data_IF_983900172212
#
_entry.id   IF_983900172212
#
_cell.length_a   1.000
_cell.length_b   1.000
_cell.length_c   1.000
_cell.angle_alpha   90.00
_cell.angle_beta   90.00
_cell.angle_gamma   90.00
#
_symmetry.space_group_name_H-M   'P 1'
#
loop_
_entity.id
_entity.type
_entity.pdbx_description
1 polymer ?
#
# COMPACT_ATOMS: atom_id res chain seq x y z
N UNK A 1 7.82 -10.62 -8.38
CA UNK A 1 6.56 -10.81 -7.83
C UNK A 1 5.71 -9.41 -7.93
N UNK A 2 4.58 -9.41 -8.63
CA UNK A 2 4.09 -8.72 -9.64
C UNK A 2 3.83 -7.37 -8.95
N UNK A 3 3.60 -7.15 -7.74
CA UNK A 3 3.27 -6.36 -6.75
C UNK A 3 3.60 -7.04 -5.09
N UNK A 4 3.75 -6.76 -4.50
CA UNK A 4 5.07 -6.62 -3.30
C UNK A 4 3.75 -5.74 -3.04
N UNK A 5 2.21 -6.65 -2.39
CA UNK A 5 1.39 -6.35 -1.26
C UNK A 5 1.10 -7.22 -0.56
N UNK A 6 0.85 -6.01 0.84
CA UNK A 6 0.69 -6.97 2.43
C UNK A 6 -0.41 -6.78 2.42
N UNK A 7 -1.15 -8.40 2.78
CA UNK A 7 -2.43 -8.71 2.51
C UNK A 7 -3.32 -9.01 4.03
N UNK A 8 -2.43 -8.80 5.03
CA UNK A 8 -2.09 -9.28 6.71
C UNK A 8 -1.45 -8.64 7.29
N UNK A 9 -1.72 -7.93 8.96
CA UNK A 9 -1.24 -7.82 9.40
C UNK A 9 0.47 -7.88 9.55
N UNK A 10 1.29 -7.55 9.67
CA UNK A 10 2.65 -8.27 9.54
C UNK A 10 3.46 -7.28 10.06
N UNK A 11 4.75 -7.91 10.32
CA UNK A 11 5.62 -7.39 10.95
C UNK A 11 7.08 -6.35 9.41
N UNK A 12 6.95 -5.64 9.60
CA UNK A 12 8.46 -4.89 8.48
C UNK A 12 9.59 -5.01 9.50
N UNK A 13 11.01 -5.11 8.66
CA UNK A 13 12.25 -4.76 8.98
C UNK A 13 12.17 -3.47 8.59
N UNK A 14 13.00 -2.82 9.05
CA UNK A 14 13.91 -1.47 8.66
C UNK A 14 14.71 -1.97 7.39
N UNK A 15 14.57 -1.10 6.14
CA UNK A 15 15.66 -1.90 4.66
C UNK A 15 17.45 -1.35 5.37
N UNK A 16 17.21 -0.88 5.93
CA UNK A 16 18.80 -0.28 6.57
C UNK A 16 19.41 -1.49 7.83
N UNK A 17 20.18 -2.19 7.26
CA UNK A 17 20.75 -3.57 8.11
C UNK A 17 21.59 -2.89 9.40
N UNK A 18 22.06 -1.55 9.54
CA UNK A 18 22.35 -0.86 10.77
C UNK A 18 21.44 -0.66 11.59
N UNK A 19 19.95 -0.34 11.05
CA UNK A 19 18.96 0.26 11.82
C UNK A 19 18.45 -1.04 12.68
N UNK A 20 18.32 -2.11 12.32
CA UNK A 20 17.63 -3.87 13.21
C UNK A 20 15.99 -3.20 13.74
N UNK A 21 15.69 -2.07 13.21
CA UNK A 21 14.06 -2.19 13.57
C UNK A 21 12.86 -2.88 13.21
N UNK A 22 11.90 -3.22 14.00
CA UNK A 22 10.96 -3.58 13.39
C UNK A 22 9.43 -2.78 13.21
N UNK A 23 8.53 -2.95 12.26
CA UNK A 23 7.34 -1.88 12.63
C UNK A 23 6.19 -3.08 12.58
N UNK A 24 5.39 -2.80 13.17
CA UNK A 24 4.10 -3.65 13.11
C UNK A 24 3.16 -3.02 12.83
N UNK A 25 2.48 -3.76 11.45
CA UNK A 25 1.14 -3.23 11.08
C UNK A 25 0.33 -4.08 11.41
N UNK A 26 -0.60 -2.82 11.84
CA UNK A 26 -1.91 -3.96 12.16
C UNK A 26 -3.56 -2.93 11.95
N UNK A 27 -4.00 -4.08 10.94
CA UNK A 27 -5.42 -3.48 10.46
C UNK A 27 -6.55 -3.06 11.73
N UNK A 28 -6.81 -1.78 11.77
CA UNK A 28 -7.78 -0.83 12.19
C UNK A 28 -9.02 -1.22 11.52
N UNK A 29 -9.41 -1.28 10.73
CA UNK A 29 -10.81 -1.39 9.97
C UNK A 29 -10.29 -1.07 8.69
N UNK A 30 -12.09 -1.58 7.75
CA UNK A 30 -12.06 -1.20 6.62
C UNK A 30 -12.44 0.75 6.23
N UNK A 31 -12.03 1.29 5.25
CA UNK A 31 -12.19 2.65 4.87
C UNK A 31 -12.70 3.08 3.25
N UNK A 32 -13.41 3.81 2.55
CA UNK A 32 -13.73 3.55 1.02
C UNK A 32 -13.12 4.66 1.20
N UNK A 33 -12.22 4.94 -0.23
CA UNK A 33 -11.49 6.12 -0.73
C UNK A 33 -12.25 6.19 -1.98
N UNK A 34 -12.32 7.29 -2.77
CA UNK A 34 -12.19 8.04 -3.74
C UNK A 34 -11.27 8.01 -4.61
N UNK A 35 -11.06 7.68 -5.90
CA UNK A 35 -9.44 7.62 -6.48
C UNK A 35 -9.09 9.17 -6.83
N UNK A 36 -10.23 9.57 -6.88
CA UNK A 36 -10.01 11.09 -7.32
C UNK A 36 -9.43 12.25 -5.80
N UNK A 37 -9.36 11.63 -4.48
CA UNK A 37 -9.11 12.09 -3.57
C UNK A 37 -7.89 11.65 -3.00
N UNK A 38 -6.94 10.93 -3.82
CA UNK A 38 -5.83 10.47 -3.17
C UNK A 38 -4.75 10.46 -4.71
N UNK A 39 -5.31 10.53 -5.48
CA UNK A 39 -4.92 10.77 -6.33
C UNK A 39 -4.71 11.93 -7.83
N UNK A 40 -3.59 12.21 -8.51
CA UNK A 40 -3.94 13.23 -8.87
C UNK A 40 -4.07 12.86 -10.97
N UNK A 41 -3.38 11.53 -10.93
CA UNK A 41 -3.69 11.55 -12.62
C UNK A 41 -5.53 10.92 -12.31
N UNK A 42 -6.69 11.15 -13.27
CA UNK A 42 -7.47 10.32 -13.44
C UNK A 42 -7.55 8.71 -13.68
N UNK A 43 -7.69 7.99 -12.96
CA UNK A 43 -9.23 6.44 -13.57
C UNK A 43 -9.22 6.81 -15.20
N UNK A 44 -8.30 6.18 -16.19
CA UNK A 44 -8.37 6.93 -17.86
C UNK A 44 -9.38 6.09 -17.86
N UNK A 45 -10.65 6.46 -18.82
CA UNK A 45 -11.52 5.76 -19.92
C UNK A 45 -10.83 4.26 -20.16
N UNK A 46 -11.34 3.61 -19.87
CA UNK A 46 -11.10 2.35 -20.51
C UNK A 46 -12.08 2.21 -21.74
N UNK A 47 -11.45 2.83 -22.46
CA UNK A 47 -11.25 2.47 -23.81
C UNK A 47 -10.30 2.67 -24.63
N UNK A 48 -9.25 1.83 -24.16
CA UNK A 48 -7.95 0.88 -24.72
C UNK A 48 -8.51 0.03 -26.00
N UNK A 49 -8.06 0.86 -26.70
CA UNK A 49 -8.25 0.94 -28.72
C UNK A 49 -7.02 0.49 -28.91
#
# INVERSE_FOLDING_TARGET
HPHDWMTTDMEVACPDPLCGARFRITRTGQTVFRHSDVTRVPLGDSTAG
#
